data_IF_797694022576
#
_entry.id   IF_797694022576
#
_cell.length_a   1.000
_cell.length_b   1.000
_cell.length_c   1.000
_cell.angle_alpha   90.00
_cell.angle_beta   90.00
_cell.angle_gamma   90.00
#
_symmetry.space_group_name_H-M   'P 1'
#
loop_
_entity.id
_entity.type
_entity.pdbx_description
1 polymer ?
#
# COMPACT_ATOMS: atom_id res chain seq x y z
N UNK A 1 7.32 -0.35 24.62
CA UNK A 1 7.88 -0.76 25.57
C UNK A 1 8.50 -0.42 26.55
N UNK A 2 7.57 0.61 27.27
CA UNK A 2 7.88 0.70 29.01
C UNK A 2 6.76 0.12 29.47
N UNK A 3 6.24 -0.78 28.48
CA UNK A 3 5.15 -1.53 29.82
C UNK A 3 3.84 -0.71 29.82
N UNK A 4 3.97 0.23 29.74
CA UNK A 4 2.31 1.18 29.66
C UNK A 4 1.71 1.10 28.43
N UNK A 5 0.10 0.89 28.69
CA UNK A 5 -0.80 0.62 27.97
C UNK A 5 -1.53 1.94 27.69
N UNK A 6 -1.74 2.60 26.76
CA UNK A 6 -2.55 3.84 26.78
C UNK A 6 -4.12 3.81 27.34
N UNK A 7 -4.41 4.06 27.41
CA UNK A 7 -6.47 4.62 27.23
C UNK A 7 -6.41 5.24 26.40
N UNK A 8 -7.57 5.39 25.52
CA UNK A 8 -8.50 5.34 24.92
C UNK A 8 -9.94 5.56 24.99
N UNK A 9 -10.49 7.21 24.41
CA UNK A 9 -11.48 7.70 24.44
C UNK A 9 -12.10 7.81 22.92
N UNK A 10 -13.12 6.76 22.49
CA UNK A 10 -13.45 7.12 20.93
C UNK A 10 -15.18 7.42 21.27
N UNK A 11 -15.79 7.94 22.07
CA UNK A 11 -16.82 8.68 22.35
C UNK A 11 -17.07 9.64 21.39
N UNK A 12 -15.93 10.36 20.76
CA UNK A 12 -16.04 11.40 19.34
C UNK A 12 -16.43 10.52 18.07
N UNK A 13 -16.03 9.41 17.99
CA UNK A 13 -16.13 8.80 16.77
C UNK A 13 -17.24 8.37 16.36
N UNK A 14 -17.59 8.75 15.21
CA UNK A 14 -19.25 8.37 15.02
C UNK A 14 -19.57 7.10 14.88
N UNK A 15 -21.06 7.01 15.21
CA UNK A 15 -21.06 5.78 15.42
C UNK A 15 -21.22 4.99 13.88
N UNK A 16 -21.02 3.98 14.24
CA UNK A 16 -21.78 3.06 13.17
C UNK A 16 -23.12 2.95 12.31
N UNK A 17 -22.83 3.02 10.95
CA UNK A 17 -24.38 3.38 10.36
C UNK A 17 -24.53 5.36 9.97
N UNK A 18 -23.24 5.85 10.69
CA UNK A 18 -23.94 7.60 9.82
C UNK A 18 -23.54 7.83 9.10
N UNK A 19 -24.62 8.52 8.57
CA UNK A 19 -24.33 9.35 7.12
C UNK A 19 -23.19 10.14 7.02
N UNK A 20 -21.89 9.64 6.26
CA UNK A 20 -20.82 10.76 5.35
C UNK A 20 -21.17 11.81 4.51
N UNK A 21 -20.91 12.97 5.12
CA UNK A 21 -21.01 13.93 4.20
C UNK A 21 -20.57 14.13 3.23
N UNK A 22 -19.01 13.68 2.85
CA UNK A 22 -18.31 14.42 1.89
C UNK A 22 -17.98 13.40 0.93
N UNK A 23 -18.13 12.01 1.27
CA UNK A 23 -17.59 10.72 -0.28
C UNK A 23 -19.16 9.96 -0.05
N UNK A 24 -19.74 10.21 0.42
CA UNK A 24 -21.39 9.56 0.42
C UNK A 24 -20.94 8.44 1.37
N UNK A 25 -21.51 7.26 1.48
CA UNK A 25 -21.52 5.89 2.60
C UNK A 25 -22.20 6.29 3.96
N UNK A 26 -21.94 5.32 4.60
CA UNK A 26 -21.91 5.08 5.84
C UNK A 26 -20.18 4.87 7.37
N UNK A 27 -20.46 5.34 8.43
CA UNK A 27 -19.03 5.23 9.18
C UNK A 27 -19.28 3.63 9.72
N UNK A 28 -17.94 3.04 9.64
CA UNK A 28 -17.55 2.06 10.37
C UNK A 28 -18.21 1.86 11.78
N UNK A 29 -17.70 2.93 12.89
CA UNK A 29 -18.39 3.07 14.32
C UNK A 29 -16.50 3.07 14.45
N UNK A 30 -16.20 2.91 16.00
CA UNK A 30 -15.67 2.94 16.64
C UNK A 30 -14.45 1.78 16.94
N UNK A 31 -15.34 0.86 16.64
CA UNK A 31 -14.78 -0.90 16.51
C UNK A 31 -13.74 -0.94 15.58
N UNK A 32 -13.35 -0.57 14.55
CA UNK A 32 -12.20 -1.24 13.65
C UNK A 32 -11.06 -0.59 14.25
N UNK A 33 -11.12 0.96 14.88
CA UNK A 33 -10.44 1.68 15.59
C UNK A 33 -9.70 0.81 17.15
N UNK A 34 -10.80 0.39 17.63
CA UNK A 34 -10.12 -0.37 18.88
C UNK A 34 -9.63 -1.06 19.08
N UNK A 35 -9.84 -2.32 17.46
CA UNK A 35 -9.28 -3.30 17.07
C UNK A 35 -7.68 -2.89 16.50
N UNK A 36 -7.58 -2.03 16.30
CA UNK A 36 -6.32 -1.54 15.24
C UNK A 36 -5.27 -1.36 16.68
N UNK A 37 -5.88 -0.95 17.71
CA UNK A 37 -5.08 -0.20 19.06
C UNK A 37 -4.60 -1.58 19.50
N UNK A 38 -5.86 -2.62 20.15
CA UNK A 38 -5.45 -3.83 20.44
C UNK A 38 -4.61 -4.74 19.56
N UNK A 39 -4.45 -4.89 18.54
CA UNK A 39 -4.07 -5.52 17.51
C UNK A 39 -2.08 -5.04 17.55
N UNK A 40 -2.32 -3.70 17.61
CA UNK A 40 -0.92 -2.53 17.94
C UNK A 40 -0.08 -3.10 19.41
N UNK A 41 -0.80 -3.06 20.32
CA UNK A 41 -0.48 -3.48 21.45
C UNK A 41 0.24 -5.04 21.84
N UNK A 42 -0.46 -5.69 20.90
CA UNK A 42 0.05 -6.81 20.92
C UNK A 42 1.20 -7.34 20.15
N UNK A 43 1.14 -6.79 19.30
CA UNK A 43 2.40 -6.45 18.10
C UNK A 43 3.58 -6.26 18.94
N UNK A 44 3.28 -5.51 19.35
CA UNK A 44 4.57 -4.62 20.77
C UNK A 44 5.03 -5.26 22.09
N UNK A 45 4.02 -5.86 22.76
CA UNK A 45 4.12 -6.63 23.67
C UNK A 45 4.97 -7.59 22.89
N UNK A 46 4.73 -8.45 21.94
CA UNK A 46 5.49 -9.43 21.59
C UNK A 46 7.03 -9.18 20.82
N UNK A 47 7.29 -7.75 21.05
CA UNK A 47 8.81 -7.20 20.18
C UNK A 47 9.20 -6.92 21.41
N UNK A 48 8.76 -7.10 22.98
CA UNK A 48 9.72 -6.31 23.98
C UNK A 48 11.37 -7.21 23.70
N UNK A 49 11.79 -5.79 24.04
CA UNK A 49 13.55 -6.06 24.13
C UNK A 49 14.10 -6.30 22.73
N UNK A 50 13.39 -6.20 21.71
CA UNK A 50 13.86 -5.75 19.91
C UNK A 50 13.35 -5.17 19.10
N UNK A 51 13.87 -4.90 18.31
CA UNK A 51 13.06 -3.92 16.90
C UNK A 51 11.94 -4.64 16.65
N UNK A 52 10.78 -4.44 15.91
CA UNK A 52 10.19 -4.75 15.15
C UNK A 52 10.64 -5.77 13.68
N UNK A 53 10.26 -6.44 13.22
CA UNK A 53 10.74 -7.36 12.01
C UNK A 53 10.14 -6.54 11.15
N UNK A 54 10.34 -6.55 9.23
CA UNK A 54 9.87 -6.31 8.70
C UNK A 54 8.18 -6.33 8.22
N UNK A 55 8.18 -8.12 8.45
CA UNK A 55 6.62 -8.44 8.59
C UNK A 55 5.74 -8.20 9.46
N UNK A 56 6.23 -7.45 11.20
CA UNK A 56 5.39 -6.77 11.71
C UNK A 56 5.11 -5.73 11.38
N UNK A 57 6.00 -4.77 11.12
CA UNK A 57 5.87 -3.07 10.57
C UNK A 57 4.76 -3.58 9.47
N UNK A 58 4.90 -4.61 8.25
CA UNK A 58 3.78 -5.05 7.24
C UNK A 58 2.64 -5.24 7.78
N UNK A 59 2.39 -5.81 8.63
CA UNK A 59 1.24 -6.10 9.59
C UNK A 59 0.24 -5.10 10.04
N UNK A 60 1.31 -4.10 10.88
CA UNK A 60 0.92 -2.64 11.48
C UNK A 60 -0.23 -2.15 10.07
N UNK A 61 0.69 -1.83 8.84
CA UNK A 61 0.15 -0.96 8.01
C UNK A 61 -0.79 -1.53 7.42
N UNK A 62 -0.93 -2.88 7.25
CA UNK A 62 -2.00 -3.58 6.39
C UNK A 62 -3.23 -3.20 7.50
N UNK A 63 -3.16 -3.15 9.16
CA UNK A 63 -4.21 -3.50 9.88
C UNK A 63 -4.63 -2.13 9.83
N UNK A 64 -3.73 -0.86 9.72
CA UNK A 64 -3.78 0.60 9.45
C UNK A 64 -4.79 0.40 8.52
N UNK A 65 -4.27 -0.10 7.24
CA UNK A 65 -5.26 -0.07 5.98
C UNK A 65 -6.79 -0.67 5.89
N UNK A 66 -6.63 -1.61 6.85
CA UNK A 66 -8.12 -1.86 7.28
C UNK A 66 -9.31 -1.40 7.54
N UNK A 67 -8.92 -0.57 8.57
CA UNK A 67 -9.91 0.94 9.49
C UNK A 67 -10.20 1.87 8.60
N UNK A 68 -9.97 1.82 7.23
CA UNK A 68 -10.27 2.95 6.23
C UNK A 68 -11.06 2.05 5.28
N UNK A 69 -11.80 1.04 5.77
CA UNK A 69 -13.01 0.33 4.84
C UNK A 69 -14.25 1.29 5.41
N UNK A 70 -14.71 1.83 4.26
CA UNK A 70 -15.89 2.57 4.63
C UNK A 70 -17.36 2.02 4.34
N UNK A 71 -18.34 1.50 4.25
CA UNK A 71 -19.67 1.07 3.90
C UNK A 71 -19.51 0.07 2.95
N UNK A 72 -18.28 -1.18 3.99
CA UNK A 72 -17.84 -2.43 2.61
C UNK A 72 -16.61 -1.89 1.25
N UNK A 73 -16.98 -0.78 1.31
CA UNK A 73 -16.20 -0.59 0.00
C UNK A 73 -14.33 -0.12 0.53
N UNK A 74 -13.60 -0.65 0.17
CA UNK A 74 -12.11 -0.52 0.71
C UNK A 74 -11.97 0.72 -0.14
N UNK A 75 -11.17 1.87 0.63
CA UNK A 75 -10.40 3.01 0.40
C UNK A 75 -9.04 3.22 0.30
N UNK A 76 -8.28 2.03 0.60
CA UNK A 76 -6.99 1.94 0.97
C UNK A 76 -6.44 1.03 0.29
N UNK A 77 -4.85 1.22 0.18
CA UNK A 77 -4.13 0.08 -1.28
C UNK A 77 -3.30 0.63 -1.45
N UNK A 78 -1.94 -0.34 -0.42
CA UNK A 78 -0.55 -0.44 -0.48
C UNK A 78 0.21 -1.05 -1.23
N UNK A 79 1.82 -0.48 -1.29
CA UNK A 79 2.64 -1.42 -2.05
C UNK A 79 3.61 -1.64 -1.11
N UNK A 80 3.97 -2.92 -1.15
CA UNK A 80 5.31 -3.19 -0.23
C UNK A 80 6.65 -3.79 -1.22
N UNK A 81 7.47 -2.65 -1.07
CA UNK A 81 8.70 -2.95 -1.73
C UNK A 81 9.81 -3.32 -0.77
N UNK A 82 10.42 -4.56 -0.63
CA UNK A 82 10.72 -5.03 0.21
C UNK A 82 12.93 -5.52 -0.63
N UNK A 83 13.29 -5.90 0.66
CA UNK A 83 15.24 -6.33 -0.05
C UNK A 83 15.03 -7.82 -0.52
N UNK A 84 15.94 -8.21 -1.69
CA UNK A 84 15.89 -9.58 -1.99
C UNK A 84 15.96 -10.50 -0.93
N UNK A 85 16.85 -9.72 0.13
CA UNK A 85 17.00 -10.77 1.16
C UNK A 85 16.35 -10.85 2.51
N UNK A 86 15.09 -10.55 2.50
CA UNK A 86 14.36 -10.25 2.55
C UNK A 86 12.90 -11.41 2.79
N UNK A 87 12.95 -12.55 3.44
CA UNK A 87 12.29 -13.88 3.76
C UNK A 87 11.18 -13.65 4.35
N UNK A 88 10.88 -13.04 4.84
CA UNK A 88 9.44 -12.96 5.79
C UNK A 88 8.73 -12.13 4.76
N UNK A 89 9.31 -10.94 3.84
CA UNK A 89 8.54 -10.18 3.03
C UNK A 89 8.31 -11.31 1.77
N UNK A 90 9.29 -12.35 1.26
CA UNK A 90 9.04 -13.29 0.30
C UNK A 90 7.95 -14.02 0.39
N UNK A 91 7.57 -14.23 1.71
CA UNK A 91 6.23 -15.53 2.80
C UNK A 91 5.61 -15.16 3.13
N UNK A 92 5.12 -13.32 2.74
CA UNK A 92 4.14 -12.71 3.37
C UNK A 92 2.73 -13.49 3.08
N UNK A 93 2.65 -13.74 1.79
CA UNK A 93 1.55 -14.50 1.54
C UNK A 93 1.58 -15.73 0.88
N UNK A 94 2.08 -16.29 1.37
CA UNK A 94 2.58 -18.22 0.78
C UNK A 94 1.79 -18.91 1.68
N UNK A 95 1.15 -20.01 1.50
CA UNK A 95 0.11 -20.95 1.94
C UNK A 95 -1.10 -20.27 2.86
N UNK A 96 -1.16 -20.77 3.37
CA UNK A 96 -2.70 -20.35 4.11
C UNK A 96 -2.31 -19.19 4.75
N UNK A 97 -2.24 -18.22 4.08
CA UNK A 97 -2.12 -16.21 4.74
C UNK A 97 -3.52 -16.06 5.00
N UNK A 98 -4.08 -16.32 4.36
CA UNK A 98 -6.00 -15.87 4.43
C UNK A 98 -6.97 -16.44 5.06
N UNK A 99 -7.95 -15.02 5.57
CA UNK A 99 -9.36 -15.63 6.53
C UNK A 99 -10.04 -17.12 6.16
N UNK A 100 -10.24 -17.80 6.58
CA UNK A 100 -11.73 -18.61 6.56
C UNK A 100 -12.81 -17.98 7.50
N UNK A 101 -13.63 -17.43 6.98
CA UNK A 101 -14.70 -17.19 8.34
C UNK A 101 -15.43 -18.40 7.93
N UNK A 102 -15.90 -19.01 7.18
CA UNK A 102 -16.93 -20.63 7.51
C UNK A 102 -16.06 -21.61 8.20
N UNK A 103 -14.98 -20.98 7.82
CA UNK A 103 -14.16 -22.56 9.27
C UNK A 103 -14.24 -21.57 10.07
N UNK A 104 -14.28 -20.42 11.09
CA UNK A 104 -13.61 -19.47 11.99
C UNK A 104 -12.01 -19.75 12.35
N UNK A 105 -11.42 -19.42 11.14
CA UNK A 105 -10.29 -19.10 10.97
C UNK A 105 -10.02 -17.75 10.74
N UNK A 106 -8.57 -17.10 11.25
CA UNK A 106 -8.36 -15.76 11.12
C UNK A 106 -6.86 -15.83 11.41
N UNK A 107 -6.59 -15.79 10.09
CA UNK A 107 -4.87 -15.31 9.84
C UNK A 107 -4.33 -14.24 9.77
N UNK A 108 -4.01 -13.90 8.46
CA UNK A 108 -3.31 -12.62 8.11
C UNK A 108 -3.90 -11.67 7.01
N UNK A 109 -5.43 -12.13 7.21
CA UNK A 109 -6.16 -11.70 5.86
C UNK A 109 -6.15 -9.90 5.62
N UNK A 110 -5.92 -9.43 6.72
CA UNK A 110 -5.53 -8.10 6.41
C UNK A 110 -4.39 -7.84 5.47
N UNK A 111 -3.61 -9.21 5.14
CA UNK A 111 -2.59 -8.70 4.01
C UNK A 111 -3.02 -8.19 2.56
N UNK A 112 -4.46 -8.67 2.01
CA UNK A 112 -4.63 -9.02 1.14
C UNK A 112 -4.62 -7.19 0.48
N UNK A 113 -4.63 -6.58 1.87
CA UNK A 113 -4.55 -5.00 1.78
C UNK A 113 -3.14 -3.87 1.08
N UNK A 114 -2.29 -4.70 0.60
CA UNK A 114 -1.10 -4.71 0.36
C UNK A 114 -0.82 -5.34 -1.11
N UNK A 115 -0.44 -5.13 -1.69
CA UNK A 115 0.55 -5.72 -3.10
C UNK A 115 2.34 -5.73 -2.85
N UNK A 116 2.72 -6.90 -2.58
CA UNK A 116 4.19 -6.76 -2.09
C UNK A 116 5.04 -7.37 -3.44
N UNK A 117 6.26 -6.61 -3.36
CA UNK A 117 6.73 -6.94 -4.64
C UNK A 117 8.43 -6.93 -3.79
N UNK A 118 9.71 -7.46 -4.48
CA UNK A 118 11.08 -7.39 -4.68
C UNK A 118 11.35 -5.88 -4.89
N UNK A 119 12.39 -5.34 -4.82
CA UNK A 119 13.03 -4.08 -5.25
C UNK A 119 14.58 -4.26 -5.61
N UNK A 120 14.85 -4.67 -6.69
CA UNK A 120 15.48 -4.93 -7.29
C UNK A 120 16.60 -3.65 -7.48
N UNK A 121 17.75 -3.12 -6.58
CA UNK A 121 18.15 -1.87 -6.86
C UNK A 121 19.63 -1.70 -7.94
N UNK A 122 19.72 -3.39 -8.55
CA UNK A 122 21.13 -3.86 -9.48
C UNK A 122 20.33 -4.70 -10.07
N UNK A 123 21.09 -4.78 -11.35
CA UNK A 123 20.65 -6.42 -12.06
C UNK A 123 20.75 -7.92 -11.35
N UNK A 124 19.78 -8.60 -10.99
CA UNK A 124 20.23 -9.37 -10.11
C UNK A 124 20.95 -10.65 -10.68
N UNK A 125 21.51 -11.87 -9.94
CA UNK A 125 22.27 -12.63 -10.85
C UNK A 125 21.07 -13.68 -11.21
N UNK A 126 21.18 -14.70 -12.14
CA UNK A 126 19.94 -15.85 -12.79
C UNK A 126 19.79 -16.72 -11.18
N UNK A 127 20.69 -17.12 -10.45
CA UNK A 127 20.10 -18.04 -9.41
C UNK A 127 19.08 -16.93 -8.33
N UNK A 128 19.56 -15.74 -8.21
CA UNK A 128 18.53 -15.21 -7.51
C UNK A 128 17.39 -14.23 -8.15
N UNK A 129 17.15 -14.76 -9.39
CA UNK A 129 16.09 -13.74 -9.89
C UNK A 129 15.10 -15.30 -9.83
N UNK A 130 15.78 -16.58 -10.51
CA UNK A 130 14.99 -17.98 -10.63
C UNK A 130 14.49 -18.14 -8.94
N UNK A 131 15.67 -17.58 -7.92
CA UNK A 131 14.39 -18.08 -6.78
C UNK A 131 13.44 -17.43 -6.47
N UNK A 132 13.50 -16.12 -6.94
CA UNK A 132 12.05 -15.08 -6.47
C UNK A 132 11.22 -15.68 -7.91
N UNK A 133 10.91 -15.61 -8.80
CA UNK A 133 10.36 -16.30 -9.69
C UNK A 133 9.73 -17.98 -9.26
N UNK A 134 10.60 -18.70 -8.68
CA UNK A 134 9.77 -19.96 -8.38
C UNK A 134 9.02 -19.65 -7.30
N UNK A 135 9.37 -18.68 -6.13
CA UNK A 135 8.25 -18.39 -5.05
C UNK A 135 7.70 -18.11 -5.43
N UNK A 136 7.55 -17.08 -6.24
CA UNK A 136 6.22 -16.45 -6.65
C UNK A 136 5.29 -17.12 -7.61
N UNK A 137 5.45 -18.40 -8.32
CA UNK A 137 4.83 -19.50 -8.99
C UNK A 137 4.13 -19.92 -7.62
N UNK A 138 4.95 -20.58 -6.82
CA UNK A 138 4.68 -21.52 -5.79
C UNK A 138 3.84 -20.91 -4.85
N UNK A 139 3.54 -19.67 -4.51
CA UNK A 139 2.86 -18.75 -3.61
C UNK A 139 1.79 -18.99 -3.78
N UNK A 140 1.06 -19.37 -5.42
CA UNK A 140 -0.46 -19.26 -5.45
C UNK A 140 -0.77 -17.79 -5.12
N UNK A 141 -0.50 -17.36 -4.83
CA UNK A 141 -1.15 -15.77 -4.38
C UNK A 141 -0.76 -14.41 -5.18
N UNK A 142 0.11 -14.74 -6.74
CA UNK A 142 1.06 -13.84 -7.55
C UNK A 142 1.77 -13.09 -6.82
N UNK A 143 2.44 -13.00 -5.97
CA UNK A 143 3.71 -12.65 -4.84
C UNK A 143 4.06 -13.08 -3.78
N UNK A 144 5.53 -12.62 -4.15
CA UNK A 144 5.79 -10.88 -4.08
C UNK A 144 6.45 -10.83 -5.80
N UNK A 145 5.44 -9.91 -6.44
CA UNK A 145 5.78 -9.42 -7.19
C UNK A 145 7.41 -8.83 -7.75
N UNK A 146 8.08 -7.98 -8.71
CA UNK A 146 8.79 -7.46 -8.84
C UNK A 146 9.14 -6.12 -9.44
N UNK A 147 9.87 -5.49 -8.56
CA UNK A 147 9.81 -4.17 -8.77
C UNK A 147 10.93 -3.76 -9.27
N UNK A 148 11.73 -3.12 -10.14
CA UNK A 148 13.26 -3.00 -11.09
C UNK A 148 13.44 -1.64 -10.47
N UNK A 149 13.47 -1.28 -9.39
CA UNK A 149 13.97 0.26 -8.69
C UNK A 149 15.55 0.83 -10.13
N UNK A 150 16.30 -0.44 -10.54
CA UNK A 150 17.30 0.29 -11.06
C UNK A 150 16.62 0.96 -12.93
N UNK A 151 15.82 0.35 -13.49
CA UNK A 151 14.96 0.79 -14.01
C UNK A 151 14.17 1.87 -13.79
N UNK A 152 13.55 1.98 -12.88
CA UNK A 152 13.04 3.44 -12.86
C UNK A 152 13.80 4.81 -12.61
N UNK A 153 15.03 4.47 -12.18
CA UNK A 153 15.73 5.69 -11.53
C UNK A 153 16.14 6.15 -12.92
N UNK A 154 16.82 4.84 -14.23
CA UNK A 154 16.91 5.27 -15.34
C UNK A 154 15.62 5.78 -16.58
N UNK A 155 14.71 5.48 -16.16
CA UNK A 155 13.27 5.78 -16.74
C UNK A 155 13.12 7.43 -16.46
N UNK A 156 13.15 7.55 -14.80
CA UNK A 156 13.33 9.06 -14.61
C UNK A 156 13.96 10.12 -15.37
N UNK A 157 15.14 9.45 -14.90
CA UNK A 157 16.49 10.48 -15.73
C UNK A 157 15.91 10.45 -16.99
N UNK A 158 15.78 9.65 -17.50
CA UNK A 158 15.15 10.31 -19.26
C UNK A 158 14.62 11.21 -19.38
N UNK A 159 15.29 12.12 -21.03
CA UNK A 159 14.79 13.19 -20.84
C UNK A 159 15.32 14.39 -20.25
N UNK A 160 15.82 14.32 -18.92
CA UNK A 160 15.89 15.28 -17.84
C UNK A 160 14.68 15.72 -17.39
N UNK A 161 13.91 15.41 -17.47
CA UNK A 161 12.29 15.32 -16.94
C UNK A 161 12.27 15.27 -15.38
N UNK A 162 13.04 14.24 -14.84
CA UNK A 162 12.44 13.65 -13.19
C UNK A 162 14.19 13.54 -12.55
N UNK A 163 14.22 13.81 -11.59
CA UNK A 163 15.83 13.85 -10.95
C UNK A 163 16.08 12.18 -10.26
N UNK A 164 16.76 11.53 -11.25
CA UNK A 164 17.01 10.61 -10.97
C UNK A 164 17.13 10.00 -9.32
N UNK A 165 17.90 10.94 -8.60
CA UNK A 165 18.57 10.54 -6.89
C UNK A 165 17.70 10.90 -6.29
N UNK A 166 16.03 10.55 -6.32
CA UNK A 166 15.46 9.58 -5.37
C UNK A 166 15.09 8.71 -5.21
N UNK A 167 14.67 8.06 -4.08
CA UNK A 167 14.42 6.23 -3.87
C UNK A 167 12.95 6.76 -4.89
N UNK A 168 12.93 6.00 -5.90
CA UNK A 168 11.54 5.30 -7.02
C UNK A 168 11.17 4.47 -6.32
N UNK A 169 9.66 4.27 -6.07
CA UNK A 169 8.51 3.20 -6.00
C UNK A 169 8.02 3.58 -6.87
N UNK A 170 6.39 3.29 -6.39
CA UNK A 170 5.11 3.04 -7.12
C UNK A 170 3.86 3.04 -6.52
N UNK A 171 2.73 3.81 -7.18
CA UNK A 171 1.49 2.99 -6.66
C UNK A 171 1.32 1.63 -6.47
N UNK A 172 0.31 1.12 -6.02
CA UNK A 172 0.08 -0.07 -5.57
C UNK A 172 -0.37 -0.84 -6.40
N UNK A 173 -0.59 -0.51 -7.78
CA UNK A 173 -0.77 -1.22 -9.08
C UNK A 173 0.74 -1.13 -10.12
N UNK A 174 1.49 -0.77 -9.34
CA UNK A 174 2.97 -0.43 -10.05
C UNK A 174 3.10 0.39 -11.65
N UNK A 175 2.07 0.88 -12.15
CA UNK A 175 2.10 1.61 -13.02
C UNK A 175 2.58 2.93 -13.20
N UNK A 176 2.32 3.62 -11.99
CA UNK A 176 2.95 5.15 -12.08
C UNK A 176 4.25 4.45 -10.80
N UNK A 177 5.11 5.23 -11.70
CA UNK A 177 6.50 5.92 -10.72
C UNK A 177 6.25 7.23 -9.84
N UNK A 178 6.34 6.37 -8.58
CA UNK A 178 6.53 7.74 -7.53
C UNK A 178 7.73 8.10 -6.91
N UNK A 179 7.32 8.92 -6.43
CA UNK A 179 8.54 9.04 -5.43
C UNK A 179 8.53 9.88 -3.47
N UNK A 180 8.83 9.45 -2.39
CA UNK A 180 8.70 10.35 -1.33
C UNK A 180 9.67 11.35 -1.09
N UNK A 181 9.59 12.33 -0.63
CA UNK A 181 10.46 13.31 0.01
C UNK A 181 12.22 12.43 -0.03
N UNK A 182 12.86 13.33 -0.08
CA UNK A 182 14.27 13.19 0.61
C UNK A 182 14.34 12.78 1.88
N UNK A 183 15.38 11.89 2.65
CA UNK A 183 15.15 11.86 3.72
C UNK A 183 16.59 11.76 3.93
N UNK A 184 17.21 12.88 5.22
CA UNK A 184 18.20 13.21 5.88
C UNK A 184 18.85 11.95 6.56
N UNK A 185 20.29 11.92 7.10
CA UNK A 185 21.15 11.44 7.42
C UNK A 185 20.29 10.95 9.36
N UNK A 186 19.47 11.74 9.84
CA UNK A 186 18.80 11.30 11.00
C UNK A 186 17.41 10.86 10.61
N UNK A 187 17.08 10.49 9.57
CA UNK A 187 15.55 9.86 9.36
C UNK A 187 14.81 10.55 8.91
N UNK A 188 15.02 12.29 9.03
CA UNK A 188 13.89 13.46 8.68
C UNK A 188 13.65 13.70 7.26
N UNK A 189 12.76 14.36 6.61
CA UNK A 189 11.85 14.57 5.07
C UNK A 189 12.77 15.86 5.55
N UNK A 190 13.75 16.16 4.15
CA UNK A 190 13.74 17.05 4.01
C UNK A 190 13.10 18.15 3.36
N UNK A 191 12.95 19.32 4.06
CA UNK A 191 12.16 20.63 3.27
C UNK A 191 12.36 20.72 2.27
N UNK A 192 11.31 21.17 1.48
CA UNK A 192 11.04 21.61 -0.06
C UNK A 192 11.38 20.38 -1.28
N UNK A 193 11.36 19.42 -0.50
CA UNK A 193 11.55 17.71 -1.84
C UNK A 193 10.21 16.80 -1.63
N UNK A 194 9.57 17.27 -0.43
CA UNK A 194 7.67 16.68 -1.15
C UNK A 194 7.23 15.34 -1.21
N UNK A 195 6.30 14.56 -1.19
CA UNK A 195 6.05 13.47 -1.84
C UNK A 195 5.25 13.86 -3.22
N UNK A 196 5.26 12.45 -4.12
CA UNK A 196 4.88 12.42 -5.26
C UNK A 196 2.89 11.59 -4.70
N UNK A 197 2.05 11.99 -5.41
CA UNK A 197 0.99 10.91 -5.17
C UNK A 197 -0.17 10.54 -6.55
N UNK A 198 -0.73 9.79 -6.15
CA UNK A 198 -1.84 9.15 -7.98
C UNK A 198 -3.03 10.11 -7.80
N UNK A 199 -3.46 10.84 -8.47
CA UNK A 199 -4.71 10.97 -8.51
C UNK A 199 -5.23 10.50 -9.96
N UNK A 200 -6.58 9.94 -9.83
CA UNK A 200 -6.86 8.65 -10.66
C UNK A 200 -8.69 9.49 -11.28
N UNK A 201 -8.66 9.69 -12.65
CA UNK A 201 -9.56 9.68 -13.53
C UNK A 201 -10.53 8.80 -14.11
N UNK A 202 -11.72 8.19 -13.85
CA UNK A 202 -12.16 7.30 -14.92
C UNK A 202 -12.72 7.73 -15.83
N UNK A 203 -12.85 6.87 -16.99
CA UNK A 203 -14.00 7.15 -18.13
C UNK A 203 -14.65 6.09 -18.23
N UNK A 204 -16.43 6.22 -17.98
CA UNK A 204 -16.90 4.80 -18.32
C UNK A 204 -17.27 5.15 -19.72
N UNK A 205 -16.72 3.67 -20.45
CA UNK A 205 -16.59 3.56 -22.00
C UNK A 205 -18.65 2.57 -21.97
N UNK A 206 -19.52 3.16 -23.04
CA UNK A 206 -20.33 2.84 -23.05
C UNK A 206 -20.78 2.23 -24.51
N UNK A 207 -21.56 1.19 -24.53
CA UNK A 207 -21.09 0.24 -26.03
C UNK A 207 -22.08 1.42 -27.05
N UNK A 208 -22.52 2.03 -26.62
CA UNK A 208 -23.11 3.03 -27.75
C UNK A 208 -22.06 4.53 -27.85
N UNK A 209 -21.27 4.33 -27.12
CA UNK A 209 -20.44 5.52 -27.21
C UNK A 209 -19.68 6.04 -29.08
N UNK A 210 -19.67 6.44 -29.46
CA UNK A 210 -19.09 7.13 -30.54
C UNK A 210 -17.64 7.30 -30.63
N UNK A 211 -16.60 7.29 -31.81
CA UNK A 211 -15.07 8.00 -31.19
C UNK A 211 -14.77 9.29 -30.65
N UNK A 212 -15.86 10.24 -30.81
CA UNK A 212 -16.30 11.73 -30.00
C UNK A 212 -16.56 11.75 -29.06
N UNK A 213 -17.56 10.87 -28.93
CA UNK A 213 -17.85 11.01 -27.37
C UNK A 213 -16.77 10.47 -26.28
N UNK A 214 -16.21 9.24 -26.54
CA UNK A 214 -15.21 8.57 -26.10
C UNK A 214 -13.85 9.89 -25.99
N UNK A 215 -13.34 10.14 -27.16
CA UNK A 215 -12.75 11.67 -26.85
C UNK A 215 -13.09 12.52 -26.42
N UNK A 216 -14.42 13.11 -26.27
CA UNK A 216 -14.87 14.41 -25.40
C UNK A 216 -14.91 14.17 -23.83
N UNK A 217 -15.36 12.48 -23.51
CA UNK A 217 -15.09 11.62 -22.24
C UNK A 217 -13.59 12.01 -21.60
N UNK A 218 -12.36 11.07 -22.65
CA UNK A 218 -10.92 11.04 -21.89
C UNK A 218 -10.29 12.83 -21.56
N UNK A 219 -11.00 13.34 -22.66
CA UNK A 219 -10.74 15.30 -22.22
C UNK A 219 -11.32 15.81 -21.14
N UNK A 220 -12.76 15.59 -20.83
CA UNK A 220 -13.09 16.41 -19.80
C UNK A 220 -12.04 15.37 -18.49
N UNK A 221 -12.11 13.99 -18.19
CA UNK A 221 -11.54 13.26 -17.38
C UNK A 221 -10.13 13.71 -16.96
N UNK A 222 -9.17 14.14 -17.52
CA UNK A 222 -7.84 14.94 -17.64
C UNK A 222 -8.11 15.85 -17.59
N UNK A 223 -8.88 17.25 -17.38
CA UNK A 223 -9.48 18.02 -17.61
C UNK A 223 -9.68 17.70 -15.42
N UNK A 224 -10.57 17.16 -15.02
CA UNK A 224 -10.38 17.26 -13.76
C UNK A 224 -9.16 16.42 -12.90
N UNK A 225 -8.46 15.47 -14.07
CA UNK A 225 -7.59 14.58 -13.24
C UNK A 225 -6.23 15.86 -13.00
N UNK A 226 -6.12 16.88 -14.14
CA UNK A 226 -5.24 17.87 -14.01
C UNK A 226 -5.92 19.18 -12.95
N UNK A 227 -6.80 19.07 -12.51
CA UNK A 227 -7.19 20.05 -11.39
C UNK A 227 -7.29 19.25 -9.94
N UNK A 228 -7.28 18.48 -9.52
CA UNK A 228 -6.88 17.82 -8.48
C UNK A 228 -5.59 17.46 -8.32
N UNK A 229 -4.47 18.14 -9.56
CA UNK A 229 -3.12 17.72 -9.20
C UNK A 229 -2.64 19.03 -8.87
N UNK A 230 -3.67 19.99 -9.18
CA UNK A 230 -3.07 21.67 -8.35
C UNK A 230 -3.60 21.91 -6.60
#
# INVERSE_FOLDING_TARGET
YAGEIPQWDVSLVRPAGARLKTFGGRASGPDPLVDLFKFTIEKFKGAVGRRLSSIECHDLMCKIGEIVVVGGVRRSALISLSNLSDDRMRHAKSGEWYDEPDKNIYRFGYRSLANNSVAYTEKPDAMSFLREWTSLAESGSGERGIFNRQAATKQAAKNGRRDPNYEWGCNPCSEILLRGPKIDKNGQPVTGTGGQFCNLSEVIIRATDTKKDLLRKVRLATILGTIQST
#
